data_IF_835586092379
#
_entry.id   IF_835586092379
#
_cell.length_a   1.000
_cell.length_b   1.000
_cell.length_c   1.000
_cell.angle_alpha   90.00
_cell.angle_beta   90.00
_cell.angle_gamma   90.00
#
_symmetry.space_group_name_H-M   'P 1'
#
loop_
_entity.id
_entity.type
_entity.pdbx_description
1 polymer ?
#
# COMPACT_ATOMS: atom_id res chain seq x y z
N UNK A 1 -10.83 13.80 -24.80
CA UNK A 1 -9.51 12.63 -23.97
C UNK A 1 -9.39 12.92 -22.63
N UNK A 2 -8.48 14.01 -22.69
CA UNK A 2 -7.80 14.43 -21.56
C UNK A 2 -8.79 14.55 -20.20
N UNK A 3 -9.96 15.21 -19.92
CA UNK A 3 -11.12 14.94 -19.09
C UNK A 3 -11.46 13.62 -18.34
N UNK A 4 -11.20 12.48 -19.76
CA UNK A 4 -12.13 11.77 -19.09
C UNK A 4 -10.93 10.35 -18.04
N UNK A 5 -9.24 11.06 -18.51
CA UNK A 5 -8.46 10.20 -17.72
C UNK A 5 -8.18 11.02 -16.40
N UNK A 6 -8.79 12.54 -16.51
CA UNK A 6 -8.73 13.06 -14.85
C UNK A 6 -9.63 12.81 -13.94
N UNK A 7 -10.63 11.86 -14.81
CA UNK A 7 -12.07 11.87 -13.77
C UNK A 7 -11.58 10.60 -13.35
N UNK A 8 -11.11 9.29 -14.29
CA UNK A 8 -10.34 8.15 -13.55
C UNK A 8 -9.65 8.26 -12.75
N UNK A 9 -8.11 9.25 -12.91
CA UNK A 9 -7.35 9.46 -11.85
C UNK A 9 -7.87 10.01 -10.33
N UNK A 10 -9.22 10.39 -11.02
CA UNK A 10 -9.80 11.33 -9.49
C UNK A 10 -10.22 10.27 -9.00
N UNK A 11 -10.70 9.13 -9.51
CA UNK A 11 -11.85 8.39 -8.94
C UNK A 11 -10.83 6.86 -8.58
N UNK A 12 -9.81 7.16 -9.19
CA UNK A 12 -8.93 5.72 -8.28
C UNK A 12 -8.60 6.69 -7.14
N UNK A 13 -8.44 7.60 -6.92
CA UNK A 13 -7.43 8.48 -5.78
C UNK A 13 -8.74 8.97 -4.88
N UNK A 14 -9.89 8.65 -4.99
CA UNK A 14 -11.35 9.46 -4.14
C UNK A 14 -11.11 8.02 -3.17
N UNK A 15 -10.87 7.17 -3.14
CA UNK A 15 -11.04 6.40 -2.12
C UNK A 15 -9.11 6.74 -1.49
N UNK A 16 -9.57 7.21 -0.20
CA UNK A 16 -8.39 7.15 0.43
C UNK A 16 -8.34 6.22 1.24
N UNK A 17 -7.13 5.15 0.40
CA UNK A 17 -6.42 4.20 1.37
C UNK A 17 -6.23 4.22 2.80
N UNK A 18 -6.44 3.22 3.24
CA UNK A 18 -6.66 3.01 4.71
C UNK A 18 -5.37 3.61 5.27
N UNK A 19 -3.97 2.96 4.80
CA UNK A 19 -3.37 3.74 5.24
C UNK A 19 -2.90 5.10 5.21
N UNK A 20 -2.97 5.89 4.47
CA UNK A 20 -3.02 7.30 4.31
C UNK A 20 -4.44 8.24 4.65
N UNK A 21 -5.46 7.48 4.80
CA UNK A 21 -6.48 7.83 6.11
C UNK A 21 -5.95 7.45 7.33
N UNK A 22 -5.34 6.65 7.87
CA UNK A 22 -4.56 6.62 9.13
C UNK A 22 -3.23 7.97 9.10
N UNK A 23 -2.25 8.23 7.95
CA UNK A 23 -1.30 8.99 7.99
C UNK A 23 -2.29 10.14 8.09
N UNK A 24 -3.28 10.53 7.49
CA UNK A 24 -4.16 11.93 7.44
C UNK A 24 -4.82 12.40 8.61
N UNK A 25 -5.25 11.54 9.40
CA UNK A 25 -6.05 11.46 10.78
C UNK A 25 -4.97 12.01 11.69
N UNK A 26 -3.32 10.89 11.68
CA UNK A 26 -2.43 11.06 12.20
C UNK A 26 -1.73 12.40 12.03
N UNK A 27 -1.48 13.03 11.06
CA UNK A 27 -0.65 14.30 10.62
C UNK A 27 -1.94 15.51 11.00
N UNK A 28 -2.89 15.13 11.16
CA UNK A 28 -4.02 16.69 11.61
C UNK A 28 -4.35 16.08 12.95
N UNK A 29 -4.12 15.28 13.54
CA UNK A 29 -4.17 14.97 15.11
C UNK A 29 -2.77 15.22 15.88
N UNK A 30 -1.86 14.90 15.79
CA UNK A 30 -0.60 14.34 16.20
C UNK A 30 0.49 15.57 15.24
N UNK A 31 0.21 15.80 14.38
CA UNK A 31 1.07 16.85 13.68
C UNK A 31 1.94 16.18 12.89
N UNK A 32 2.92 16.86 11.99
CA UNK A 32 3.72 16.43 10.49
C UNK A 32 4.42 14.96 11.02
N UNK A 33 5.07 15.24 12.36
CA UNK A 33 6.26 13.79 12.28
C UNK A 33 5.06 12.82 12.65
N UNK A 34 3.97 12.57 13.38
CA UNK A 34 3.92 11.18 13.78
C UNK A 34 2.82 10.50 12.28
N UNK A 35 3.02 11.61 11.07
CA UNK A 35 2.45 11.12 10.00
C UNK A 35 3.46 10.18 9.30
N UNK A 36 4.36 11.37 9.35
CA UNK A 36 6.06 10.56 8.69
C UNK A 36 6.42 9.52 9.20
N UNK A 37 6.44 8.97 10.38
CA UNK A 37 6.75 8.01 11.06
C UNK A 37 5.60 6.90 10.57
N UNK A 38 4.28 6.60 10.37
CA UNK A 38 3.17 6.13 10.02
C UNK A 38 4.09 6.04 8.51
N UNK A 39 4.40 6.41 7.45
CA UNK A 39 4.40 6.39 6.17
C UNK A 39 6.10 5.57 6.05
N UNK A 40 7.06 5.82 6.93
CA UNK A 40 8.12 5.29 7.02
C UNK A 40 7.89 3.89 7.35
N UNK A 41 6.95 3.49 8.41
CA UNK A 41 6.81 2.25 8.59
C UNK A 41 5.95 1.86 8.07
N UNK A 42 5.22 2.37 7.18
CA UNK A 42 4.08 1.55 6.10
C UNK A 42 5.46 0.95 4.62
N UNK A 43 6.36 1.89 4.42
CA UNK A 43 7.44 1.63 3.73
C UNK A 43 8.62 0.80 3.97
N UNK A 44 8.91 0.80 5.22
CA UNK A 44 9.45 -0.31 6.00
C UNK A 44 8.76 -1.84 5.76
N UNK A 45 7.54 -1.36 6.14
CA UNK A 45 6.49 -3.17 5.83
C UNK A 45 6.64 -3.37 4.58
N UNK A 46 6.38 -2.39 3.40
CA UNK A 46 6.55 -2.74 2.28
C UNK A 46 7.63 -3.73 1.64
N UNK A 47 8.95 -2.95 2.05
CA UNK A 47 9.91 -3.33 1.81
C UNK A 47 10.16 -4.94 2.35
N UNK A 48 9.96 -4.89 3.87
CA UNK A 48 9.89 -6.09 4.34
C UNK A 48 9.42 -7.63 3.61
N UNK A 49 8.57 -6.91 3.00
CA UNK A 49 7.68 -7.91 2.02
C UNK A 49 8.21 -8.39 1.12
N UNK A 50 8.54 -7.59 0.39
CA UNK A 50 9.61 -7.48 -1.07
C UNK A 50 10.58 -8.17 -0.79
N UNK A 51 11.04 -8.27 0.50
CA UNK A 51 12.37 -9.38 0.93
C UNK A 51 12.24 -10.65 1.20
N UNK A 52 11.11 -10.72 1.52
CA UNK A 52 10.45 -12.18 1.88
C UNK A 52 10.39 -12.68 1.06
N UNK A 53 9.66 -11.96 -0.05
CA UNK A 53 9.12 -12.57 -1.11
C UNK A 53 10.28 -12.96 -1.88
N UNK A 54 11.44 -12.36 -2.11
CA UNK A 54 12.91 -12.24 -2.97
C UNK A 54 14.02 -13.27 -2.18
N UNK A 55 13.50 -13.35 -0.60
CA UNK A 55 14.44 -14.49 -0.39
C UNK A 55 13.83 -15.93 -0.65
N UNK A 56 12.80 -16.35 -0.86
CA UNK A 56 12.25 -17.60 -1.21
C UNK A 56 11.30 -17.97 -0.74
N UNK A 57 10.20 -16.60 -0.22
CA UNK A 57 8.62 -16.93 0.01
C UNK A 57 8.10 -16.96 -1.52
N UNK A 58 8.40 -16.53 -2.39
CA UNK A 58 7.75 -16.95 -3.67
C UNK A 58 7.79 -18.42 -4.11
N UNK A 59 8.90 -18.95 -3.91
CA UNK A 59 9.14 -20.36 -4.11
C UNK A 59 8.21 -21.51 -3.55
N UNK A 60 7.42 -20.87 -2.29
CA UNK A 60 6.49 -21.72 -1.56
C UNK A 60 5.64 -21.20 -2.13
N UNK A 61 4.80 -20.51 -3.13
CA UNK A 61 3.62 -19.61 -3.40
C UNK A 61 3.14 -20.72 -4.38
N UNK A 62 4.39 -21.01 -5.13
CA UNK A 62 4.62 -21.87 -6.14
C UNK A 62 4.19 -23.35 -6.14
N UNK A 63 3.90 -24.02 -4.61
CA UNK A 63 3.02 -25.09 -4.16
C UNK A 63 1.38 -25.26 -4.66
N UNK A 64 1.06 -26.32 -5.42
CA UNK A 64 -0.19 -26.44 -5.91
C UNK A 64 -1.49 -25.79 -5.28
N UNK A 65 -1.06 -25.98 -4.17
CA UNK A 65 -2.30 -25.59 -3.47
C UNK A 65 -3.05 -23.60 -3.82
N UNK A 66 -2.12 -22.76 -4.33
CA UNK A 66 -2.79 -21.58 -4.64
C UNK A 66 -3.10 -21.28 -6.30
N UNK A 67 -2.58 -22.31 -7.04
CA UNK A 67 -3.42 -22.01 -8.25
C UNK A 67 -4.45 -22.02 -8.61
N UNK A 68 -5.25 -23.68 -7.56
CA UNK A 68 -6.48 -23.63 -7.47
C UNK A 68 -7.88 -22.85 -7.25
N UNK A 69 -7.35 -21.77 -6.53
CA UNK A 69 -8.36 -20.81 -6.50
C UNK A 69 -8.31 -19.73 -7.11
N UNK A 70 -7.54 -19.35 -8.40
CA UNK A 70 -7.36 -18.59 -9.02
C UNK A 70 -8.26 -18.47 -10.17
#
# INVERSE_FOLDING_TARGET
MLFSYILLGLSLSAPIGPINAAQLDKGVRYGFWHAWLVGVGAMCADALFMLMIYLGLAQYVELPLVKTFL
#
